data_IF_120513498257
#
_entry.id   IF_120513498257
#
_cell.length_a   1.000
_cell.length_b   1.000
_cell.length_c   1.000
_cell.angle_alpha   90.00
_cell.angle_beta   90.00
_cell.angle_gamma   90.00
#
_symmetry.space_group_name_H-M   'P 1'
#
loop_
_entity.id
_entity.type
_entity.pdbx_description
1 polymer ?
#
# COMPACT_ATOMS: atom_id res chain seq x y z
N UNK A 1 -8.05 -5.03 24.95
CA UNK A 1 -6.69 -5.37 23.60
C UNK A 1 -6.29 -6.59 24.28
N UNK A 2 -6.79 -7.86 23.52
CA UNK A 2 -6.73 -9.39 24.22
C UNK A 2 -6.39 -10.28 22.93
N UNK A 3 -6.30 -9.67 21.69
CA UNK A 3 -5.99 -10.44 20.51
C UNK A 3 -4.06 -10.63 19.83
N UNK A 4 -3.91 -11.83 19.78
CA UNK A 4 -2.51 -11.89 18.99
C UNK A 4 -2.48 -10.67 17.93
N UNK A 5 -1.42 -10.13 17.84
CA UNK A 5 -1.02 -9.55 16.46
C UNK A 5 0.65 -10.51 15.97
N UNK A 6 0.23 -10.99 14.66
CA UNK A 6 1.14 -11.70 13.90
C UNK A 6 1.96 -10.92 13.23
N UNK A 7 2.38 -11.50 11.96
CA UNK A 7 3.29 -10.69 11.37
C UNK A 7 2.79 -10.83 9.78
N UNK A 8 2.83 -9.90 9.09
CA UNK A 8 2.63 -10.15 8.15
C UNK A 8 3.93 -9.31 7.15
N UNK A 9 3.98 -10.37 5.60
CA UNK A 9 5.51 -10.01 5.47
C UNK A 9 5.69 -10.61 3.84
N UNK A 10 6.60 -9.82 3.04
CA UNK A 10 6.83 -10.37 1.38
C UNK A 10 7.47 -11.57 1.67
N UNK A 11 7.25 -12.50 1.07
CA UNK A 11 8.73 -13.10 0.96
C UNK A 11 10.25 -12.93 0.15
N UNK A 12 9.84 -12.13 -0.74
CA UNK A 12 10.90 -11.53 -1.83
C UNK A 12 11.81 -10.71 -0.53
N UNK A 13 11.29 -10.33 0.41
CA UNK A 13 12.36 -9.33 1.41
C UNK A 13 13.05 -9.96 2.20
N UNK A 14 12.95 -11.58 2.08
CA UNK A 14 13.73 -13.05 2.93
C UNK A 14 14.50 -13.85 2.02
N UNK A 15 13.84 -13.11 0.41
CA UNK A 15 14.39 -14.39 -0.63
C UNK A 15 15.97 -13.40 -1.87
N UNK A 16 16.48 -13.42 -0.79
CA UNK A 16 17.75 -12.68 -1.73
C UNK A 16 19.03 -11.66 -0.71
N UNK A 17 18.02 -11.79 0.29
CA UNK A 17 18.81 -11.01 1.06
C UNK A 17 20.15 -11.23 1.79
N UNK A 18 21.75 -10.67 2.20
CA UNK A 18 22.68 -10.71 2.37
C UNK A 18 22.39 -11.58 3.60
N UNK A 19 22.34 -12.79 3.74
CA UNK A 19 22.20 -13.39 5.41
C UNK A 19 21.25 -14.73 5.05
N UNK A 20 20.80 -15.09 6.10
CA UNK A 20 20.06 -15.66 6.64
C UNK A 20 18.32 -15.41 6.16
N UNK A 21 17.77 -15.50 5.52
CA UNK A 21 16.43 -14.85 5.17
C UNK A 21 15.48 -15.61 6.55
N UNK A 22 15.71 -16.79 7.25
CA UNK A 22 14.76 -17.48 7.87
C UNK A 22 14.94 -16.79 9.14
N UNK A 23 16.85 -16.55 9.69
CA UNK A 23 16.94 -16.09 10.45
C UNK A 23 16.26 -13.83 10.72
N UNK A 24 16.32 -13.41 9.74
CA UNK A 24 15.63 -12.50 9.54
C UNK A 24 14.27 -12.46 10.02
N UNK A 25 13.51 -13.43 9.16
CA UNK A 25 11.85 -13.69 9.39
C UNK A 25 11.86 -13.61 11.19
N UNK A 26 12.55 -14.54 11.52
CA UNK A 26 12.55 -14.59 12.90
C UNK A 26 12.51 -13.81 14.02
N UNK A 27 13.70 -12.48 13.44
CA UNK A 27 13.98 -11.34 14.01
C UNK A 27 12.94 -10.28 13.93
N UNK A 28 12.04 -10.40 12.92
CA UNK A 28 10.98 -9.51 12.42
C UNK A 28 10.09 -9.90 13.51
N UNK A 29 9.40 -11.51 13.77
CA UNK A 29 8.20 -11.89 14.43
C UNK A 29 8.79 -11.46 16.02
N UNK A 30 9.94 -11.39 16.58
CA UNK A 30 10.35 -11.28 17.66
C UNK A 30 10.13 -9.33 18.01
N UNK A 31 10.52 -8.38 16.95
CA UNK A 31 10.28 -6.67 17.33
C UNK A 31 8.70 -7.19 17.17
N UNK A 32 7.76 -7.43 16.74
CA UNK A 32 6.35 -7.90 16.30
C UNK A 32 5.92 -7.74 18.10
N UNK A 33 6.80 -9.11 19.03
CA UNK A 33 6.47 -9.70 19.73
C UNK A 33 6.54 -8.48 21.18
N UNK A 34 7.96 -7.68 20.88
CA UNK A 34 8.21 -6.84 22.03
C UNK A 34 7.53 -5.29 21.59
N UNK A 35 6.97 -5.39 20.67
CA UNK A 35 6.27 -3.86 20.61
C UNK A 35 4.94 -4.08 20.87
N UNK A 36 4.46 -5.64 20.58
CA UNK A 36 3.00 -5.62 21.26
C UNK A 36 2.82 -6.04 22.86
N UNK A 37 3.98 -6.44 23.56
CA UNK A 37 4.35 -7.12 24.87
C UNK A 37 3.85 -8.66 24.70
N UNK A 38 3.83 -9.46 23.79
CA UNK A 38 3.22 -10.66 23.65
C UNK A 38 3.70 -11.78 22.31
N UNK A 39 3.82 -12.57 22.50
CA UNK A 39 5.27 -13.32 21.35
C UNK A 39 3.98 -13.53 20.04
N UNK A 40 4.76 -12.70 19.00
CA UNK A 40 4.00 -12.94 17.90
C UNK A 40 4.16 -14.85 17.51
N UNK A 41 2.83 -15.24 16.97
CA UNK A 41 2.49 -16.80 16.64
C UNK A 41 2.46 -17.17 15.53
N UNK A 42 1.64 -15.83 14.71
CA UNK A 42 0.99 -16.37 13.40
C UNK A 42 1.73 -15.38 12.46
N UNK A 43 1.54 -15.84 11.32
CA UNK A 43 2.18 -14.84 10.27
C UNK A 43 1.40 -15.22 9.46
N UNK A 44 1.11 -13.57 7.76
CA UNK A 44 0.61 -13.79 6.70
C UNK A 44 1.24 -13.01 5.76
N UNK A 45 1.72 -14.25 4.42
CA UNK A 45 2.21 -13.72 3.75
C UNK A 45 1.39 -12.37 2.52
N UNK A 46 2.33 -11.47 2.14
CA UNK A 46 1.55 -10.34 1.47
C UNK A 46 0.87 -11.27 0.20
N UNK A 47 1.87 -12.16 -0.49
CA UNK A 47 1.47 -12.79 -1.74
C UNK A 47 1.17 -14.27 -1.16
N UNK A 48 0.23 -14.97 -1.55
CA UNK A 48 -0.16 -16.35 -1.13
C UNK A 48 0.89 -17.43 -2.23
N UNK A 49 0.68 -17.00 -3.35
CA UNK A 49 1.23 -17.83 -4.62
C UNK A 49 2.97 -18.20 -4.06
N UNK A 50 3.71 -17.35 -3.53
CA UNK A 50 5.16 -17.39 -3.39
C UNK A 50 4.86 -17.41 -1.55
N UNK A 51 4.23 -17.87 -0.91
CA UNK A 51 4.03 -18.07 0.24
C UNK A 51 5.18 -18.87 0.84
N UNK A 52 4.72 -20.24 0.32
CA UNK A 52 5.62 -21.41 0.17
C UNK A 52 7.12 -21.60 0.03
N UNK A 53 7.90 -20.18 -0.60
CA UNK A 53 9.48 -20.71 -0.87
C UNK A 53 9.84 -19.89 0.34
N UNK A 54 9.95 -19.81 1.07
CA UNK A 54 10.71 -19.56 2.43
C UNK A 54 9.71 -20.84 3.68
N UNK A 55 10.80 -21.49 4.10
CA UNK A 55 10.07 -22.66 5.04
C UNK A 55 10.08 -21.82 6.33
N UNK A 56 8.69 -21.14 6.51
CA UNK A 56 8.50 -20.34 8.07
C UNK A 56 7.92 -21.43 8.96
N UNK A 57 7.15 -22.35 8.55
CA UNK A 57 6.80 -23.71 9.76
C UNK A 57 7.05 -23.58 10.83
N UNK A 58 8.64 -24.21 10.80
CA UNK A 58 9.24 -23.99 12.60
C UNK A 58 9.01 -23.44 13.38
N UNK A 59 8.97 -21.96 12.38
CA UNK A 59 8.82 -20.61 13.40
C UNK A 59 7.42 -19.78 13.98
N UNK A 60 6.51 -20.21 13.18
CA UNK A 60 5.06 -20.02 13.64
C UNK A 60 4.50 -21.02 13.94
N UNK A 61 3.36 -21.25 15.05
CA UNK A 61 2.72 -21.93 15.26
C UNK A 61 1.23 -21.65 13.77
N UNK A 62 1.04 -21.16 13.60
CA UNK A 62 -0.39 -20.44 12.29
C UNK A 62 0.32 -19.51 11.43
N UNK A 63 -0.07 -20.28 10.31
CA UNK A 63 0.24 -19.25 8.98
C UNK A 63 -1.42 -19.20 8.43
N UNK A 64 -1.69 -17.82 8.32
CA UNK A 64 -2.81 -17.37 7.32
C UNK A 64 -3.58 -18.46 6.36
N UNK A 65 -2.59 -19.09 5.53
CA UNK A 65 -2.59 -19.87 4.60
C UNK A 65 -2.48 -21.06 4.97
N UNK A 66 -2.86 -21.84 6.38
CA UNK A 66 -2.65 -23.22 6.69
C UNK A 66 -4.02 -23.61 6.16
N UNK A 67 -3.58 -25.17 5.88
CA UNK A 67 -5.07 -26.08 5.58
C UNK A 67 -5.95 -25.84 6.50
N UNK A 68 -5.81 -25.27 7.69
CA UNK A 68 -6.90 -25.30 8.85
C UNK A 68 -7.94 -24.70 8.88
N UNK A 69 -7.16 -23.56 8.04
CA UNK A 69 -7.72 -22.36 7.91
C UNK A 69 -8.42 -22.14 6.20
N UNK A 70 -7.63 -22.90 5.48
CA UNK A 70 -8.04 -22.31 4.12
C UNK A 70 -9.07 -23.91 3.76
N UNK A 71 -8.98 -24.96 4.19
CA UNK A 71 -9.70 -26.14 3.35
C UNK A 71 -10.80 -26.25 4.86
N UNK A 72 -10.78 -26.18 5.70
CA UNK A 72 -11.62 -26.53 7.01
C UNK A 72 -12.70 -25.61 6.97
N UNK A 73 -12.76 -24.24 7.23
CA UNK A 73 -13.86 -23.10 6.88
C UNK A 73 -13.74 -22.43 5.55
N UNK A 74 -15.30 -21.96 5.27
CA UNK A 74 -16.05 -21.74 4.26
C UNK A 74 -15.18 -20.45 4.14
N UNK A 75 -14.85 -20.17 3.00
CA UNK A 75 -14.54 -19.24 2.22
C UNK A 75 -15.37 -18.33 1.72
N UNK A 76 -15.54 -16.94 1.46
CA UNK A 76 -16.95 -16.56 0.93
C UNK A 76 -15.70 -14.96 0.12
N UNK A 77 -16.53 -14.75 -0.61
CA UNK A 77 -15.66 -13.15 -1.53
C UNK A 77 -16.79 -12.62 -2.10
N UNK A 78 -16.68 -11.24 -2.53
CA UNK A 78 -17.91 -10.43 -3.50
C UNK A 78 -16.64 -10.20 -4.45
N UNK A 79 -15.72 -11.24 -4.83
CA UNK A 79 -14.80 -11.10 -6.28
C UNK A 79 -15.59 -10.66 -7.04
N UNK A 80 -15.47 -9.65 -8.31
CA UNK A 80 -16.33 -9.13 -9.36
C UNK A 80 -17.60 -8.76 -9.22
N UNK A 81 -18.06 -8.46 -7.87
CA UNK A 81 -19.31 -8.14 -7.15
C UNK A 81 -20.25 -9.03 -7.54
N UNK A 82 -19.66 -10.49 -7.14
CA UNK A 82 -20.61 -11.42 -7.08
C UNK A 82 -20.16 -12.59 -5.80
N UNK A 83 -21.07 -13.29 -5.37
CA UNK A 83 -20.61 -14.39 -4.18
C UNK A 83 -21.52 -15.17 -5.35
N UNK A 84 -19.84 -16.44 -5.52
CA UNK A 84 -19.77 -17.51 -5.84
C UNK A 84 -21.01 -18.60 -4.89
N UNK A 85 -20.22 -19.31 -4.25
CA UNK A 85 -20.76 -20.89 -4.28
C UNK A 85 -21.84 -20.04 -2.35
N UNK A 86 -21.56 -19.54 -1.68
CA UNK A 86 -22.10 -18.80 -0.83
C UNK A 86 -22.55 -17.24 -0.53
N UNK A 87 -23.50 -17.13 -0.16
CA UNK A 87 -23.90 -15.56 0.77
C UNK A 87 -23.15 -15.32 1.98
N UNK A 88 -22.87 -14.47 2.28
CA UNK A 88 -22.54 -14.35 3.63
C UNK A 88 -23.53 -14.30 5.29
N UNK A 89 -24.81 -14.04 4.28
CA UNK A 89 -25.42 -14.14 5.42
C UNK A 89 -26.36 -15.33 5.30
N UNK A 90 -25.98 -16.26 4.00
CA UNK A 90 -26.57 -17.65 4.08
C UNK A 90 -25.63 -18.28 5.69
N UNK A 91 -24.38 -18.14 5.75
CA UNK A 91 -23.20 -19.19 6.72
C UNK A 91 -23.82 -18.28 8.18
N UNK A 92 -23.93 -16.97 7.68
CA UNK A 92 -24.84 -16.39 9.65
C UNK A 92 -25.82 -17.24 10.02
N UNK A 93 -26.66 -16.98 9.53
CA UNK A 93 -27.97 -18.02 9.56
C UNK A 93 -28.20 -19.73 9.77
N UNK A 94 -26.72 -19.70 9.44
CA UNK A 94 -26.68 -21.65 9.54
C UNK A 94 -25.34 -21.46 11.15
N UNK A 95 -25.28 -20.26 11.40
CA UNK A 95 -24.27 -20.20 12.79
C UNK A 95 -23.05 -20.93 12.10
N UNK A 96 -22.58 -20.85 11.24
CA UNK A 96 -21.35 -21.20 10.65
C UNK A 96 -20.08 -19.98 11.08
N UNK A 97 -19.22 -20.95 11.61
CA UNK A 97 -17.50 -20.12 11.09
C UNK A 97 -17.37 -19.92 9.64
N UNK A 98 -16.97 -18.59 9.45
CA UNK A 98 -16.22 -18.36 7.58
C UNK A 98 -15.50 -17.24 8.04
N UNK A 99 -14.56 -17.35 6.81
CA UNK A 99 -13.85 -16.03 6.25
C UNK A 99 -14.61 -15.14 5.29
N UNK A 100 -14.56 -14.47 5.15
CA UNK A 100 -14.63 -13.22 4.31
C UNK A 100 -13.65 -11.97 3.70
N UNK A 101 -13.79 -12.31 2.61
CA UNK A 101 -12.87 -11.40 2.01
C UNK A 101 -14.41 -10.17 1.45
N UNK A 102 -13.89 -8.53 1.10
CA UNK A 102 -14.89 -7.66 0.93
C UNK A 102 -13.48 -6.55 0.23
N UNK A 103 -13.85 -6.79 -1.01
CA UNK A 103 -13.30 -5.34 -1.74
C UNK A 103 -14.13 -4.43 -1.37
N UNK A 104 -13.61 -3.16 -1.27
CA UNK A 104 -14.28 -2.06 -0.40
C UNK A 104 -14.38 -1.05 -1.85
N UNK A 105 -14.21 -1.10 -2.90
CA UNK A 105 -14.36 -0.65 -4.28
C UNK A 105 -15.74 -1.13 -4.89
N UNK A 106 -16.21 -2.14 -4.41
CA UNK A 106 -17.98 -2.98 -4.85
C UNK A 106 -18.90 -2.15 -4.05
N UNK A 107 -18.52 -1.48 -3.34
CA UNK A 107 -19.51 -1.16 -1.80
C UNK A 107 -19.52 0.18 -2.14
N UNK A 108 -18.52 1.49 -2.07
CA UNK A 108 -17.75 2.22 -1.70
C UNK A 108 -18.36 3.00 -3.71
N UNK A 109 -18.16 2.89 -4.30
CA UNK A 109 -18.18 3.74 -6.24
C UNK A 109 -19.62 3.22 -6.70
N UNK A 110 -19.89 4.43 -7.22
CA UNK A 110 -21.18 4.71 -8.16
C UNK A 110 -21.00 3.76 -9.37
N UNK A 111 -22.11 2.87 -9.86
CA UNK A 111 -22.13 2.32 -10.54
C UNK A 111 -22.71 0.73 -10.13
N UNK A 112 -23.33 0.08 -11.57
CA UNK A 112 -24.06 -0.99 -11.01
C UNK A 112 -23.76 -2.28 -11.05
N UNK A 113 -22.46 -2.31 -11.41
CA UNK A 113 -21.41 -3.46 -12.08
C UNK A 113 -20.21 -3.42 -11.60
N UNK A 114 -19.07 -4.32 -11.93
CA UNK A 114 -18.33 -3.99 -11.33
C UNK A 114 -17.00 -2.92 -12.75
N UNK A 115 -17.77 -3.91 -13.87
CA UNK A 115 -17.17 -2.56 -14.89
C UNK A 115 -17.23 -0.99 -14.79
N UNK A 116 -18.92 -1.05 -14.44
CA UNK A 116 -19.01 0.40 -14.52
C UNK A 116 -18.34 1.25 -12.91
N UNK A 117 -18.47 0.19 -11.94
CA UNK A 117 -17.75 1.01 -10.87
C UNK A 117 -15.75 1.44 -11.15
N UNK A 118 -15.30 0.12 -12.31
CA UNK A 118 -13.98 0.76 -12.60
C UNK A 118 -13.75 1.99 -13.40
N UNK A 119 -14.62 1.65 -14.29
CA UNK A 119 -14.91 3.25 -15.15
C UNK A 119 -15.03 4.51 -14.53
N UNK A 120 -16.07 4.67 -13.32
CA UNK A 120 -16.14 5.70 -12.74
C UNK A 120 -14.65 5.86 -11.89
N UNK A 121 -13.52 4.96 -11.44
CA UNK A 121 -12.30 5.29 -10.95
C UNK A 121 -11.43 5.84 -11.92
N UNK A 122 -11.66 5.59 -13.25
CA UNK A 122 -11.44 5.99 -14.20
C UNK A 122 -10.76 7.24 -14.59
N UNK A 123 -12.85 7.61 -14.76
CA UNK A 123 -12.81 8.91 -15.21
C UNK A 123 -12.51 9.52 -13.71
N UNK A 124 -12.83 9.52 -12.60
CA UNK A 124 -12.08 10.42 -11.47
C UNK A 124 -10.93 10.43 -11.96
N UNK A 125 -10.06 9.69 -12.19
CA UNK A 125 -8.55 9.64 -12.35
C UNK A 125 -8.12 10.74 -13.35
N UNK A 126 -9.02 10.24 -14.35
CA UNK A 126 -8.61 11.05 -15.52
C UNK A 126 -9.13 12.43 -15.25
N UNK A 127 -10.10 13.15 -14.62
CA UNK A 127 -10.16 14.48 -13.83
C UNK A 127 -9.43 14.78 -13.43
N UNK A 128 -9.07 14.47 -12.57
CA UNK A 128 -7.70 14.62 -11.55
C UNK A 128 -6.56 15.05 -12.20
N UNK A 129 -5.93 13.85 -12.97
CA UNK A 129 -4.69 14.42 -13.66
C UNK A 129 -4.95 15.32 -15.02
N UNK A 130 -6.56 14.96 -15.19
CA UNK A 130 -6.42 16.79 -16.27
C UNK A 130 -6.31 17.96 -15.30
N UNK A 131 -6.85 18.04 -14.71
CA UNK A 131 -6.89 19.59 -13.62
C UNK A 131 -5.46 19.93 -12.96
N UNK A 132 -4.91 18.44 -12.55
CA UNK A 132 -3.69 18.83 -12.04
C UNK A 132 -2.57 19.33 -13.07
N UNK A 133 -2.73 18.87 -15.15
CA UNK A 133 -2.18 19.34 -15.48
C UNK A 133 -2.52 20.82 -16.30
N UNK A 134 -3.87 21.16 -16.63
CA UNK A 134 -3.80 22.32 -16.35
C UNK A 134 -3.49 23.47 -15.58
N UNK A 135 -3.29 23.03 -13.85
CA UNK A 135 -2.74 24.33 -13.13
C UNK A 135 -1.26 24.21 -13.36
N UNK A 136 -0.80 23.11 -13.77
CA UNK A 136 0.83 23.22 -13.92
C UNK A 136 0.79 24.03 -15.28
N UNK A 137 0.22 24.03 -16.63
CA UNK A 137 0.36 24.76 -17.41
C UNK A 137 -0.16 26.21 -17.47
N UNK A 138 -1.10 26.44 -16.04
CA UNK A 138 -1.62 27.80 -15.53
C UNK A 138 0.03 27.86 -15.04
N UNK A 139 0.16 27.43 -13.85
CA UNK A 139 1.58 28.02 -13.33
C UNK A 139 2.24 28.78 -14.50
N UNK A 140 2.58 27.49 -15.09
CA UNK A 140 4.06 27.98 -16.09
C UNK A 140 3.87 29.47 -17.14
N UNK A 141 2.76 29.23 -17.90
CA UNK A 141 1.78 30.67 -18.10
C UNK A 141 2.04 31.89 -17.32
N UNK A 142 2.11 31.57 -16.28
CA UNK A 142 2.09 32.89 -15.36
C UNK A 142 3.36 33.30 -14.93
N UNK A 143 4.25 32.01 -14.92
CA UNK A 143 5.86 32.19 -14.72
C UNK A 143 6.31 32.97 -16.19
N UNK A 144 5.89 32.37 -17.18
CA UNK A 144 6.49 32.98 -18.49
C UNK A 144 6.27 34.57 -18.34
N UNK A 145 4.85 34.99 -17.92
CA UNK A 145 4.24 36.08 -18.38
C UNK A 145 5.05 36.88 -17.43
N UNK A 146 5.27 36.90 -16.05
CA UNK A 146 5.93 37.44 -15.39
C UNK A 146 7.70 37.20 -14.84
N UNK A 147 7.93 36.73 -15.96
CA UNK A 147 9.34 35.95 -15.87
C UNK A 147 10.50 37.35 -15.91
N UNK A 148 10.40 38.76 -16.45
CA UNK A 148 11.21 39.96 -15.84
C UNK A 148 10.95 40.00 -14.78
N UNK A 149 9.99 39.71 -14.16
CA UNK A 149 10.02 40.32 -12.80
C UNK A 149 10.62 39.67 -12.10
N UNK A 150 10.35 38.04 -12.00
CA UNK A 150 11.17 36.75 -11.43
C UNK A 150 12.30 36.59 -11.37
N UNK A 151 12.40 37.15 -12.78
CA UNK A 151 14.36 36.67 -13.29
C UNK A 151 15.24 38.35 -12.46
N UNK A 152 14.39 39.40 -12.04
CA UNK A 152 15.04 40.61 -11.52
C UNK A 152 15.08 40.12 -9.93
N UNK A 153 13.78 39.63 -9.84
CA UNK A 153 13.85 38.88 -8.41
C UNK A 153 15.36 37.83 -8.03
N UNK A 154 15.19 37.35 -8.77
CA UNK A 154 16.29 36.03 -8.84
C UNK A 154 18.00 36.62 -8.42
N UNK A 155 18.23 37.66 -9.44
CA UNK A 155 19.24 38.23 -9.47
C UNK A 155 19.50 39.38 -7.94
N UNK A 156 18.66 39.72 -7.59
CA UNK A 156 18.84 40.86 -6.60
C UNK A 156 19.06 39.53 -5.23
N UNK A 157 18.20 38.05 -5.04
CA UNK A 157 18.60 37.66 -4.49
C UNK A 157 19.88 36.31 -4.45
N UNK A 158 20.95 35.87 -5.66
CA UNK A 158 22.03 36.16 -5.55
C UNK A 158 22.78 37.03 -5.30
N UNK A 159 22.94 38.35 -5.67
CA UNK A 159 23.64 39.12 -5.09
C UNK A 159 24.00 39.28 -3.98
N UNK A 160 22.80 39.11 -2.95
CA UNK A 160 22.44 39.60 -1.49
C UNK A 160 23.45 38.17 -0.67
N UNK A 161 23.45 36.99 -1.72
CA UNK A 161 23.96 35.74 -1.27
C UNK A 161 25.53 35.25 -1.55
N UNK A 162 26.13 36.23 -2.51
CA UNK A 162 27.51 36.19 -2.66
C UNK A 162 27.61 37.82 -2.73
N UNK A 163 27.88 38.79 -1.95
CA UNK A 163 28.38 40.19 -2.13
C UNK A 163 30.49 40.58 -2.80
N UNK A 164 30.73 39.50 -2.78
CA UNK A 164 32.35 39.65 -2.95
C UNK A 164 33.11 39.54 -4.11
N UNK A 165 32.31 39.31 -5.56
CA UNK A 165 32.69 38.93 -6.99
C UNK A 165 32.51 39.98 -7.42
N UNK A 166 32.37 41.27 -6.99
CA UNK A 166 32.80 42.77 -7.80
C UNK A 166 34.34 43.17 -8.21
N UNK A 167 34.83 42.45 -9.10
CA UNK A 167 35.98 42.57 -9.22
C UNK A 167 36.52 43.98 -9.78
N UNK A 168 37.42 44.63 -8.43
CA UNK A 168 37.68 45.72 -9.05
C UNK A 168 38.58 46.02 -10.25
N UNK A 169 37.89 46.52 -11.28
CA UNK A 169 38.71 47.43 -12.24
C UNK A 169 39.30 48.29 -11.88
N UNK A 170 40.80 48.54 -11.57
CA UNK A 170 41.79 49.40 -11.40
C UNK A 170 43.23 49.29 -12.18
N UNK A 171 43.53 50.13 -13.52
CA UNK A 171 44.37 50.58 -14.27
C UNK A 171 44.86 49.61 -15.56
#
# INVERSE_FOLDING_TARGET
MGHEVGLHYATSDYLGREGDGLACFKQDMEIVGRITGQPALSASAHDAVNAGLLNIGPLVKFHAYDPQFTQTIPYVSDSNQAWRQWHPLDLIQEHRSFQVLLHPLWWVLEGRDWEQKLQTIESQANARYSAFIESEIERQRRSIQNRAQLDGAFQHRQEDTHPSQRRSGHI
#
